data_IF_147361964051
#
_entry.id   IF_147361964051
#
_cell.length_a   1.000
_cell.length_b   1.000
_cell.length_c   1.000
_cell.angle_alpha   90.00
_cell.angle_beta   90.00
_cell.angle_gamma   90.00
#
_symmetry.space_group_name_H-M   'P 1'
#
loop_
_entity.id
_entity.type
_entity.pdbx_description
1 polymer ?
#
# COMPACT_ATOMS: atom_id res chain seq x y z
N UNK A 1 -9.49 -8.67 11.35
CA UNK A 1 -8.81 -8.18 10.10
C UNK A 1 -8.11 -7.33 11.28
N UNK A 2 -6.32 -7.10 10.76
CA UNK A 2 -5.64 -6.33 11.55
C UNK A 2 -4.69 -4.91 10.68
N UNK A 3 -4.72 -3.70 10.81
CA UNK A 3 -3.58 -2.84 10.42
C UNK A 3 -1.77 -3.68 10.13
N UNK A 4 -1.63 -4.15 11.11
CA UNK A 4 -0.65 -5.23 10.60
C UNK A 4 -0.14 -5.87 9.36
N UNK A 5 -1.39 -7.01 9.12
CA UNK A 5 -1.15 -7.30 7.44
C UNK A 5 -1.22 -6.18 6.45
N UNK A 6 -1.96 -5.52 6.52
CA UNK A 6 -1.84 -4.49 5.34
C UNK A 6 -0.71 -3.34 5.85
N UNK A 7 0.31 -3.27 6.84
CA UNK A 7 1.91 -2.93 7.15
C UNK A 7 2.29 -3.68 6.42
N UNK A 8 2.43 -5.32 6.81
CA UNK A 8 3.25 -6.16 6.45
C UNK A 8 3.13 -6.99 4.79
N UNK A 9 2.09 -6.48 4.23
CA UNK A 9 1.99 -6.33 2.91
C UNK A 9 2.64 -5.21 2.22
N UNK A 10 2.78 -3.89 2.82
CA UNK A 10 3.41 -3.00 2.31
C UNK A 10 5.18 -3.02 2.43
N UNK A 11 5.46 -3.57 3.67
CA UNK A 11 6.50 -3.91 4.14
C UNK A 11 7.17 -4.86 3.16
N UNK A 12 6.83 -5.90 2.79
CA UNK A 12 6.88 -6.79 2.05
C UNK A 12 6.91 -6.23 0.49
N UNK A 13 6.30 -5.44 -0.13
CA UNK A 13 6.45 -5.21 -1.37
C UNK A 13 7.72 -3.96 -1.22
N UNK A 14 8.01 -3.54 -0.74
CA UNK A 14 9.09 -2.48 -0.16
C UNK A 14 10.09 -3.08 -0.17
N UNK A 15 10.78 -4.16 0.86
CA UNK A 15 11.97 -4.93 0.92
C UNK A 15 12.23 -6.56 0.43
N UNK A 16 11.39 -6.86 0.06
CA UNK A 16 11.60 -8.57 -0.44
C UNK A 16 11.32 -8.21 -2.24
N UNK A 17 12.40 -8.37 -2.86
CA UNK A 17 12.83 -8.04 -4.44
C UNK A 17 11.30 -9.83 -4.89
N UNK A 18 11.75 -10.95 -4.72
CA UNK A 18 10.83 -11.75 -4.75
C UNK A 18 9.49 -11.46 -4.36
N UNK A 19 9.13 -11.37 -3.52
CA UNK A 19 7.76 -10.75 -2.89
C UNK A 19 7.23 -9.59 -3.82
N UNK A 20 7.91 -8.41 -4.09
CA UNK A 20 7.91 -7.52 -4.87
C UNK A 20 7.35 -7.99 -5.91
N UNK A 21 8.07 -8.84 -7.17
CA UNK A 21 7.95 -9.51 -8.23
C UNK A 21 6.59 -10.32 -8.28
N UNK A 22 6.34 -11.17 -7.49
CA UNK A 22 4.84 -11.51 -7.52
C UNK A 22 4.19 -10.87 -7.61
N UNK A 23 3.85 -9.97 -6.38
CA UNK A 23 3.02 -8.95 -6.25
C UNK A 23 2.68 -8.30 -8.16
N UNK A 24 3.60 -7.67 -8.81
CA UNK A 24 3.70 -7.07 -9.96
C UNK A 24 2.90 -7.93 -11.34
N UNK A 25 3.68 -9.44 -10.44
CA UNK A 25 2.95 -10.30 -11.60
C UNK A 25 1.58 -10.62 -11.73
N UNK A 26 0.75 -10.62 -10.16
CA UNK A 26 -0.84 -10.60 -10.38
C UNK A 26 -0.84 -10.20 -8.49
N UNK A 27 -1.41 -8.65 -8.46
CA UNK A 27 -1.37 -7.90 -7.33
C UNK A 27 -2.75 -8.25 -7.03
N UNK A 28 -3.75 -8.50 -7.65
CA UNK A 28 -4.94 -9.06 -6.69
C UNK A 28 -5.05 -10.69 -5.85
N UNK A 29 -3.91 -11.52 -6.77
CA UNK A 29 -3.92 -12.69 -6.03
C UNK A 29 -2.76 -12.72 -4.95
N UNK A 30 -1.70 -11.92 -5.14
CA UNK A 30 -0.83 -11.56 -4.09
C UNK A 30 -1.41 -11.38 -2.73
N UNK A 31 -2.39 -10.17 -2.64
CA UNK A 31 -2.62 -9.80 -1.49
C UNK A 31 -3.98 -10.80 -0.88
N UNK A 32 -4.17 -11.73 -1.35
CA UNK A 32 -4.90 -12.81 -0.96
C UNK A 32 -4.49 -13.59 0.14
N UNK A 33 -3.04 -13.75 -0.22
CA UNK A 33 -2.36 -13.96 1.11
C UNK A 33 -2.22 -12.89 2.27
N UNK A 34 -3.06 -12.45 2.16
CA UNK A 34 -3.60 -11.32 3.95
C UNK A 34 -4.30 -11.42 4.09
N UNK A 35 -4.29 -11.30 5.67
CA UNK A 35 -6.02 -11.15 5.93
C UNK A 35 -6.44 -9.68 6.08
N UNK A 36 -7.23 -9.50 4.60
CA UNK A 36 -7.51 -7.76 4.55
C UNK A 36 -8.77 -7.65 4.13
N UNK A 37 -9.33 -6.74 4.91
CA UNK A 37 -11.12 -6.60 4.43
C UNK A 37 -10.97 -6.04 3.03
N UNK A 38 -12.10 -5.95 2.67
CA UNK A 38 -12.15 -5.36 1.03
C UNK A 38 -11.79 -4.19 1.13
N UNK A 39 -12.19 -3.08 2.14
CA UNK A 39 -11.47 -1.98 2.32
C UNK A 39 -9.57 -1.57 1.85
N UNK A 40 -9.33 -2.58 3.14
CA UNK A 40 -7.95 -2.14 3.01
C UNK A 40 -7.13 -2.97 1.54
N UNK A 41 -8.04 -4.47 1.19
CA UNK A 41 -7.27 -4.76 -0.44
C UNK A 41 -7.96 -4.09 -1.44
N UNK A 42 -8.57 -2.68 -1.70
CA UNK A 42 -9.08 -1.99 -2.16
C UNK A 42 -8.05 -0.57 -2.67
N UNK A 43 -7.64 -0.51 -1.39
CA UNK A 43 -7.04 0.74 -1.19
C UNK A 43 -5.30 0.11 -1.55
N UNK A 44 -4.93 -0.86 -1.16
CA UNK A 44 -3.67 -1.32 -1.66
C UNK A 44 -3.80 -1.63 -3.47
N UNK A 45 -5.03 -2.26 -3.65
CA UNK A 45 -4.59 -2.44 -5.24
C UNK A 45 -4.76 -1.38 -6.09
N UNK A 46 -5.49 -0.16 -6.03
CA UNK A 46 -5.66 1.42 -6.30
C UNK A 46 -4.79 1.72 -6.10
N UNK A 47 -3.74 1.68 -5.14
CA UNK A 47 -2.68 2.13 -4.21
C UNK A 47 -3.13 3.88 -3.98
N UNK A 48 -4.37 3.95 -3.19
CA UNK A 48 -5.16 4.65 -2.96
C UNK A 48 -4.26 5.42 -1.72
N UNK A 49 -3.48 6.33 -1.55
CA UNK A 49 -2.58 6.95 -0.95
C UNK A 49 -2.87 7.65 0.33
N UNK A 50 -4.57 8.23 0.06
CA UNK A 50 -5.66 8.83 0.76
C UNK A 50 -5.89 7.27 1.81
N UNK A 51 -6.11 6.63 1.68
CA UNK A 51 -7.33 5.75 1.96
C UNK A 51 -6.14 4.56 2.93
N UNK A 52 -4.99 4.42 2.62
CA UNK A 52 -4.07 3.72 3.11
C UNK A 52 -3.40 4.44 3.95
N UNK A 53 -3.37 5.99 4.38
CA UNK A 53 -3.18 6.64 5.20
C UNK A 53 -4.36 6.97 6.46
N UNK A 54 -5.05 6.84 6.07
CA UNK A 54 -6.99 6.88 6.62
C UNK A 54 -6.66 5.59 7.78
N UNK A 55 -6.34 4.48 7.11
CA UNK A 55 -6.45 3.24 7.62
C UNK A 55 -5.22 2.79 8.47
N UNK A 56 -4.25 3.72 8.78
CA UNK A 56 -3.70 3.71 9.45
C UNK A 56 -2.20 3.62 9.04
N UNK A 57 -1.93 3.62 7.49
CA UNK A 57 0.02 3.39 6.99
C UNK A 57 0.64 4.34 7.55
N UNK A 58 1.98 3.72 8.11
CA UNK A 58 2.57 4.30 8.54
C UNK A 58 3.80 5.40 6.87
N UNK A 59 3.68 6.38 7.21
CA UNK A 59 4.28 7.15 6.52
C UNK A 59 5.50 7.03 5.85
N UNK A 60 6.12 6.31 6.07
CA UNK A 60 7.70 5.53 6.02
C UNK A 60 7.36 4.36 5.16
N UNK A 61 6.42 3.74 5.37
CA UNK A 61 5.94 2.40 4.53
C UNK A 61 5.19 2.56 2.99
N UNK A 62 3.95 3.75 3.46
CA UNK A 62 3.52 4.60 2.52
C UNK A 62 4.36 5.06 1.67
N UNK A 63 5.52 5.51 2.09
CA UNK A 63 6.02 6.24 0.65
C UNK A 63 7.11 5.64 -0.42
N UNK A 64 7.73 4.95 -0.29
CA UNK A 64 8.48 3.68 -0.71
C UNK A 64 7.21 2.81 -1.88
N UNK A 65 6.27 2.68 -0.95
CA UNK A 65 5.13 1.91 -1.81
C UNK A 65 4.97 2.37 -2.74
N UNK A 66 4.32 3.76 -2.61
CA UNK A 66 3.68 4.53 -3.77
C UNK A 66 4.92 5.36 -4.86
N UNK A 67 6.36 5.25 -4.78
CA UNK A 67 7.15 5.69 -5.23
C UNK A 67 7.31 4.05 -6.50
N UNK A 68 7.36 3.05 -5.56
CA UNK A 68 6.94 1.64 -6.29
C UNK A 68 6.20 1.81 -7.74
N UNK A 69 5.00 2.42 -6.92
CA UNK A 69 4.00 2.72 -8.07
C UNK A 69 3.91 3.92 -9.27
N UNK A 70 5.07 4.66 -9.15
CA UNK A 70 5.08 5.99 -10.01
C UNK A 70 3.90 7.06 -9.65
N UNK A 71 3.66 6.85 -8.09
CA UNK A 71 3.07 8.40 -7.98
C UNK A 71 3.96 9.42 -7.59
N UNK A 72 3.91 10.58 -8.49
CA UNK A 72 4.58 12.10 -8.11
C UNK A 72 4.51 12.34 -6.47
N UNK A 73 5.77 13.31 -6.06
CA UNK A 73 5.44 14.21 -4.86
C UNK A 73 4.45 14.77 -4.96
N UNK A 74 4.28 15.35 -6.18
CA UNK A 74 2.92 15.98 -6.11
C UNK A 74 1.38 15.34 -5.55
N UNK A 75 1.31 14.17 -6.92
CA UNK A 75 0.31 13.53 -6.35
C UNK A 75 -0.17 12.85 -4.75
N UNK A 76 1.32 12.34 -4.25
CA UNK A 76 0.96 12.05 -2.98
C UNK A 76 1.11 13.25 -2.13
N UNK A 77 1.31 14.39 -1.89
CA UNK A 77 1.08 15.39 -1.10
C UNK A 77 -0.42 15.63 -1.61
N UNK A 78 -0.81 15.97 -2.47
CA UNK A 78 -2.23 16.44 -2.87
C UNK A 78 -3.09 15.50 -2.29
N UNK A 79 -2.89 14.31 -2.50
CA UNK A 79 -3.52 13.03 -1.49
C UNK A 79 -3.69 12.96 0.10
N UNK A 80 -2.68 14.12 0.46
CA UNK A 80 -2.29 14.05 2.10
C UNK A 80 -2.91 15.17 2.50
N UNK A 81 -3.27 16.39 1.07
CA UNK A 81 -3.51 17.38 1.64
C UNK A 81 -4.77 17.42 2.82
N UNK A 82 -5.35 18.38 3.79
CA UNK A 82 -5.87 18.34 4.65
C UNK A 82 -6.11 17.23 5.46
N UNK A 83 -5.24 16.29 5.63
CA UNK A 83 -5.66 15.33 6.55
C UNK A 83 -4.77 16.12 7.91
N UNK A 84 -4.77 17.12 8.77
CA UNK A 84 -4.01 16.90 9.73
C UNK A 84 -4.77 16.39 10.75
#
# INVERSE_FOLDING_TARGET
MSLYQLQKLIYHVNRDEAQRERYRQNPAEFIKGYDLTEQEAAAALNVDVRALYTLGVHSLLLRPFTLLHKVSNEDYAKALAGLE
#
